data_IF_058808514037
#
_entry.id   IF_058808514037
#
_cell.length_a   1.000
_cell.length_b   1.000
_cell.length_c   1.000
_cell.angle_alpha   90.00
_cell.angle_beta   90.00
_cell.angle_gamma   90.00
#
_symmetry.space_group_name_H-M   'P 1'
#
loop_
_entity.id
_entity.type
_entity.pdbx_description
1 polymer ?
#
# COMPACT_ATOMS: atom_id res chain seq x y z
N UNK A 1 -9.57 0.66 -5.65
CA UNK A 1 -9.80 -0.77 -5.80
C UNK A 1 -9.48 -1.17 -5.17
N UNK A 2 -10.06 -1.65 -3.29
CA UNK A 2 -8.81 -2.55 -2.47
C UNK A 2 -9.51 -4.38 -3.05
N UNK A 3 -8.44 -4.67 -3.05
CA UNK A 3 -8.76 -6.34 -3.36
C UNK A 3 -8.36 -6.75 -2.05
N UNK A 4 -9.34 -7.90 -1.48
CA UNK A 4 -9.53 -8.01 0.19
C UNK A 4 -8.30 -8.55 0.23
N UNK A 5 -7.74 -9.08 1.87
CA UNK A 5 -6.70 -9.86 2.62
C UNK A 5 -7.39 -11.29 2.69
N UNK A 6 -6.52 -12.05 2.25
CA UNK A 6 -6.60 -13.26 2.31
C UNK A 6 -6.59 -13.18 3.69
N UNK A 7 -6.47 -13.43 4.32
CA UNK A 7 -6.05 -13.55 5.98
C UNK A 7 -6.07 -11.98 6.71
N UNK A 8 -6.69 -11.88 7.77
CA UNK A 8 -6.15 -10.40 8.90
C UNK A 8 -5.58 -10.58 9.89
N UNK A 9 -4.28 -10.33 10.47
CA UNK A 9 -3.79 -9.90 11.57
C UNK A 9 -4.37 -9.40 12.51
N UNK A 10 -5.58 -9.93 13.07
CA UNK A 10 -6.16 -9.35 14.17
C UNK A 10 -5.21 -9.71 15.41
N UNK A 11 -4.03 -10.05 15.58
CA UNK A 11 -2.98 -10.40 16.89
C UNK A 11 -2.15 -9.86 16.06
N UNK A 12 -1.56 -8.39 16.80
CA UNK A 12 -0.38 -7.87 16.79
C UNK A 12 0.84 -8.98 16.67
N UNK A 13 0.96 -10.31 17.63
CA UNK A 13 1.72 -10.89 17.75
C UNK A 13 2.15 -11.68 16.57
N UNK A 14 0.71 -11.60 15.21
CA UNK A 14 0.86 -12.53 14.18
C UNK A 14 1.57 -11.29 13.29
N UNK A 15 1.86 -10.14 13.44
CA UNK A 15 3.16 -8.99 12.60
C UNK A 15 4.18 -9.81 12.87
N UNK A 16 4.48 -9.67 11.45
CA UNK A 16 6.25 -10.19 11.65
C UNK A 16 6.83 -9.34 12.35
N UNK A 17 8.16 -9.23 12.90
CA UNK A 17 9.10 -8.84 13.52
C UNK A 17 10.04 -7.48 11.98
N UNK A 18 9.51 -6.19 12.66
CA UNK A 18 9.95 -5.01 11.52
C UNK A 18 8.73 -4.85 10.36
N UNK A 19 8.12 -5.23 10.12
CA UNK A 19 6.97 -5.32 9.59
C UNK A 19 5.88 -4.76 10.08
N UNK A 20 4.88 -3.87 8.70
CA UNK A 20 3.43 -3.11 9.17
C UNK A 20 2.18 -4.36 8.98
N UNK A 21 1.38 -3.61 9.85
CA UNK A 21 0.61 -5.06 9.72
C UNK A 21 -0.17 -5.01 8.25
N UNK A 22 -0.71 -6.60 7.57
CA UNK A 22 -1.24 -6.41 6.49
C UNK A 22 -2.44 -5.59 6.55
N UNK A 23 -2.55 -5.40 5.22
CA UNK A 23 -3.93 -4.11 4.74
C UNK A 23 -3.14 -2.73 4.97
N UNK A 24 -4.16 -1.91 5.43
CA UNK A 24 -3.94 0.09 5.57
C UNK A 24 -3.40 0.39 6.83
N UNK A 25 -2.35 1.06 7.25
CA UNK A 25 -1.93 1.34 8.34
C UNK A 25 -3.45 2.37 8.84
N UNK A 26 -2.90 3.13 10.08
CA UNK A 26 -3.72 3.94 10.44
C UNK A 26 -3.18 5.74 9.82
N UNK A 27 -4.01 6.46 9.72
CA UNK A 27 -4.16 7.76 9.21
C UNK A 27 -3.31 8.08 7.68
N UNK A 28 -3.64 6.95 7.04
CA UNK A 28 -3.33 7.12 5.73
C UNK A 28 -4.06 7.40 4.49
N UNK A 29 -3.37 7.54 3.95
CA UNK A 29 -4.55 8.84 2.44
C UNK A 29 -4.48 7.77 1.18
N UNK A 30 -5.40 7.50 0.36
CA UNK A 30 -5.47 6.70 -0.98
C UNK A 30 -6.11 6.96 -0.95
N UNK A 31 -5.81 8.08 -3.05
CA UNK A 31 -6.47 8.05 -4.00
C UNK A 31 -5.99 7.48 -5.17
N UNK A 32 -7.09 7.42 -5.76
CA UNK A 32 -7.03 7.15 -7.04
C UNK A 32 -5.65 5.66 -7.60
N UNK A 33 -6.21 4.45 -6.48
CA UNK A 33 -5.36 3.69 -6.29
C UNK A 33 -5.81 1.74 -6.39
N UNK A 34 -4.88 1.34 -6.61
CA UNK A 34 -5.69 -0.26 -7.10
C UNK A 34 -4.62 -0.62 -5.64
N UNK A 35 -4.81 -1.59 -4.33
CA UNK A 35 -3.97 -2.35 -3.11
C UNK A 35 -4.48 -3.82 -3.82
N UNK A 36 -3.58 -4.47 -4.23
CA UNK A 36 -3.54 -5.98 -4.32
C UNK A 36 -3.49 -6.94 -3.14
N UNK A 37 -3.63 -8.01 -2.93
CA UNK A 37 -3.67 -9.17 -1.93
C UNK A 37 -2.56 -8.97 -1.15
N UNK A 38 -2.56 -8.96 0.45
CA UNK A 38 -1.72 -9.10 1.23
C UNK A 38 -0.59 -7.95 1.08
N UNK A 39 -0.93 -6.75 0.75
CA UNK A 39 -0.19 -5.25 0.30
C UNK A 39 0.16 -5.10 2.06
N UNK A 40 1.37 -4.31 2.84
CA UNK A 40 1.38 -3.81 3.51
C UNK A 40 1.88 -2.50 4.11
N UNK A 41 0.61 -1.50 4.31
CA UNK A 41 1.04 -0.18 4.18
C UNK A 41 0.79 0.12 5.43
N UNK A 42 2.34 0.86 5.80
CA UNK A 42 2.39 1.43 7.12
C UNK A 42 1.66 2.72 7.33
N UNK A 43 1.82 3.04 8.55
CA UNK A 43 0.87 4.62 9.43
C UNK A 43 1.35 5.52 8.60
N UNK A 44 0.51 6.54 8.29
CA UNK A 44 0.48 8.04 7.87
C UNK A 44 1.28 7.31 5.93
N UNK A 45 1.26 6.98 5.78
CA UNK A 45 1.34 6.56 3.99
C UNK A 45 0.30 7.54 3.70
N UNK A 46 0.71 7.88 2.69
CA UNK A 46 -0.16 8.65 0.95
C UNK A 46 0.26 8.57 -0.03
N UNK A 47 -0.75 7.62 -0.82
CA UNK A 47 -0.87 6.70 -2.00
C UNK A 47 -1.58 7.71 -2.87
N UNK A 48 -0.87 8.90 -3.72
CA UNK A 48 -1.91 9.53 -4.96
C UNK A 48 -0.86 9.45 -5.95
N UNK A 49 -1.58 9.23 -7.16
CA UNK A 49 -1.01 9.99 -8.58
C UNK A 49 -0.69 11.13 -8.57
N UNK A 50 -0.93 12.33 -7.89
CA UNK A 50 -0.62 13.56 -8.46
C UNK A 50 0.49 13.53 -8.06
N UNK A 51 0.74 14.60 -9.34
CA UNK A 51 2.29 15.37 -9.76
C UNK A 51 3.36 13.97 -10.02
N UNK A 52 2.86 13.12 -10.45
CA UNK A 52 3.59 11.95 -11.18
C UNK A 52 2.94 11.28 -12.92
N UNK A 53 4.00 10.96 -13.54
CA UNK A 53 3.62 10.63 -14.63
C UNK A 53 2.21 9.48 -14.73
N UNK A 54 1.34 9.75 -15.93
CA UNK A 54 1.01 8.47 -15.78
C UNK A 54 1.24 7.25 -15.50
N UNK A 55 2.55 6.57 -16.58
CA UNK A 55 2.86 5.54 -16.29
C UNK A 55 4.27 6.09 -15.47
N UNK A 56 4.88 5.11 -14.67
CA UNK A 56 5.49 5.08 -13.90
C UNK A 56 6.26 3.41 -13.24
N UNK A 57 7.27 3.10 -13.27
CA UNK A 57 7.64 2.37 -12.08
C UNK A 57 8.31 2.57 -11.60
N UNK A 58 7.82 2.06 -10.16
CA UNK A 58 8.68 2.14 -8.83
C UNK A 58 9.14 0.66 -8.33
N UNK A 59 9.60 1.05 -7.06
CA UNK A 59 10.41 -0.64 -6.68
C UNK A 59 9.19 -1.36 -5.89
N UNK A 60 7.92 -0.44 -5.11
CA UNK A 60 6.83 -1.29 -4.62
C UNK A 60 5.90 -0.75 -5.07
N UNK A 61 5.64 0.19 -6.44
CA UNK A 61 4.41 0.40 -6.93
C UNK A 61 4.71 0.67 -8.16
N UNK A 62 3.12 0.66 -8.91
CA UNK A 62 3.61 1.30 -10.61
C UNK A 62 2.45 1.95 -10.55
N UNK A 63 2.66 3.11 -11.47
CA UNK A 63 1.08 3.81 -12.03
C UNK A 63 1.15 3.50 -13.50
N UNK A 64 -0.13 3.00 -13.55
CA UNK A 64 -0.85 3.06 -15.03
C UNK A 64 -2.12 3.83 -15.14
N UNK A 65 -1.96 4.58 -16.02
CA UNK A 65 -2.98 5.23 -16.54
C UNK A 65 -3.75 6.59 -15.66
N UNK A 66 -2.60 6.66 -14.85
CA UNK A 66 -2.99 7.61 -13.35
C UNK A 66 -3.20 6.82 -12.44
N UNK A 67 -3.56 5.54 -12.09
CA UNK A 67 -3.84 4.99 -11.41
C UNK A 67 -2.59 4.00 -10.76
N UNK A 68 -2.65 4.48 -9.32
CA UNK A 68 -1.25 3.53 -8.62
C UNK A 68 -1.73 2.43 -8.05
N UNK A 69 -0.70 1.08 -8.24
CA UNK A 69 -1.50 -0.03 -8.23
C UNK A 69 0.02 -0.81 -7.09
N UNK A 70 -0.48 -0.63 -6.00
CA UNK A 70 0.55 -1.50 -5.01
C UNK A 70 0.30 -3.21 -5.05
N UNK A 71 1.54 -3.83 -5.49
CA UNK A 71 1.83 -4.91 -5.98
C UNK A 71 1.24 -5.77 -4.63
N UNK A 72 0.77 -7.20 -4.73
CA UNK A 72 0.56 -8.31 -3.74
C UNK A 72 1.96 -8.63 -3.28
N UNK A 73 1.72 -8.55 -2.16
CA UNK A 73 2.59 -8.49 -0.75
C UNK A 73 3.81 -7.69 -0.66
N UNK A 74 3.46 -6.31 -1.60
CA UNK A 74 4.28 -5.21 -1.47
C UNK A 74 4.32 -4.58 0.31
N UNK A 75 5.29 -4.03 0.46
CA UNK A 75 5.77 -3.05 1.47
C UNK A 75 5.78 -1.95 1.20
N UNK A 76 4.96 -0.88 2.17
CA UNK A 76 4.96 0.66 2.14
C UNK A 76 5.30 1.25 3.41
N UNK A 77 6.54 1.47 3.44
CA UNK A 77 7.19 1.98 4.94
C UNK A 77 6.25 2.89 5.38
N UNK A 78 7.02 3.51 6.58
CA UNK A 78 5.68 4.49 7.36
C UNK A 78 6.37 6.04 6.76
N UNK A 79 5.50 7.20 6.56
CA UNK A 79 5.87 7.90 5.90
C UNK A 79 6.29 8.35 4.72
N UNK A 80 5.59 7.51 3.69
CA UNK A 80 6.12 7.30 2.57
C UNK A 80 5.12 8.09 1.79
N UNK A 81 5.37 8.82 0.59
CA UNK A 81 4.72 9.47 -0.27
C UNK A 81 4.50 8.90 -1.43
N UNK A 82 3.83 8.52 -2.03
CA UNK A 82 3.29 7.93 -3.48
C UNK A 82 2.63 9.10 -3.77
#
# INVERSE_FOLDING_TARGET
>A
IVMGADYYETDPATVPEGLPAMGVGRNCVIDRAIIDKNARIADGVVITPEGKPNQYDGENYYIRDGIVVIPKNAVIPAGFWI
#
